data_IF_043445957282
#
_entry.id   IF_043445957282
#
_cell.length_a   1.000
_cell.length_b   1.000
_cell.length_c   1.000
_cell.angle_alpha   90.00
_cell.angle_beta   90.00
_cell.angle_gamma   90.00
#
_symmetry.space_group_name_H-M   'P 1'
#
loop_
_entity.id
_entity.type
_entity.pdbx_description
1 polymer ?
#
# COMPACT_ATOMS: atom_id res chain seq x y z
N UNK A 1 -2.97 26.72 13.59
CA UNK A 1 -3.87 25.23 13.34
C UNK A 1 -2.42 24.97 12.41
N UNK A 2 -1.90 24.16 12.63
CA UNK A 2 -1.04 23.02 12.28
C UNK A 2 -1.86 21.88 10.90
N UNK A 3 -0.94 21.44 10.31
CA UNK A 3 -1.56 20.79 9.40
C UNK A 3 -1.26 18.88 9.92
N UNK A 4 -2.02 18.03 9.56
CA UNK A 4 -1.42 16.50 9.80
C UNK A 4 -0.49 16.61 8.49
N UNK A 5 0.28 15.82 8.80
CA UNK A 5 1.31 15.11 7.44
C UNK A 5 0.13 14.48 6.19
N UNK A 6 -0.76 14.45 6.21
CA UNK A 6 -1.49 13.95 5.12
C UNK A 6 -2.23 15.30 4.14
N UNK A 7 -2.43 15.98 5.38
CA UNK A 7 -2.93 17.38 4.96
C UNK A 7 -1.78 18.15 3.94
N UNK A 8 -0.56 18.27 4.80
CA UNK A 8 0.86 18.69 3.88
C UNK A 8 1.00 18.51 2.66
N UNK A 9 0.34 16.93 2.59
CA UNK A 9 1.11 16.49 1.19
C UNK A 9 -0.32 16.98 0.15
N UNK A 10 -1.65 16.83 0.88
CA UNK A 10 -2.30 17.43 0.01
C UNK A 10 -2.68 18.78 -0.32
N UNK A 11 -2.13 19.36 0.51
CA UNK A 11 -1.97 20.98 0.50
C UNK A 11 -0.65 21.57 -0.96
N UNK A 12 0.05 20.52 -1.16
CA UNK A 12 1.48 21.06 -1.87
C UNK A 12 1.08 20.49 -2.99
N UNK A 13 0.22 19.86 -3.31
CA UNK A 13 -0.51 18.92 -4.99
C UNK A 13 -1.81 19.28 -5.01
N UNK A 14 -2.71 20.09 -4.22
CA UNK A 14 -3.66 20.87 -4.73
C UNK A 14 -4.05 21.62 -6.12
N UNK A 15 -4.70 21.49 -6.78
CA UNK A 15 -4.91 22.41 -7.92
C UNK A 15 -6.16 22.83 -7.94
N UNK A 16 -7.26 22.04 -7.27
CA UNK A 16 -8.34 22.59 -7.13
C UNK A 16 -9.39 22.55 -6.12
N UNK A 17 -10.37 23.25 -5.57
CA UNK A 17 -11.12 23.13 -4.06
C UNK A 17 -10.17 23.59 -2.75
N UNK A 18 -11.14 23.40 -2.27
CA UNK A 18 -10.68 24.06 -0.69
C UNK A 18 -10.73 22.54 -0.02
N UNK A 19 -9.48 22.54 1.24
CA UNK A 19 -9.13 21.25 2.20
C UNK A 19 -10.78 21.47 3.18
N UNK A 20 -12.04 21.86 3.26
CA UNK A 20 -12.97 21.26 3.73
C UNK A 20 -13.32 19.61 3.46
N UNK A 21 -13.46 19.40 4.91
CA UNK A 21 -13.75 17.57 4.86
C UNK A 21 -14.96 17.63 4.24
N UNK A 22 -15.54 16.87 3.16
CA UNK A 22 -16.50 16.38 2.03
C UNK A 22 -16.17 17.55 1.02
N UNK A 23 -15.72 18.18 0.50
CA UNK A 23 -15.97 19.28 -0.32
C UNK A 23 -14.94 18.70 -1.75
N UNK A 24 -15.53 18.32 -2.94
CA UNK A 24 -14.11 18.01 -4.05
C UNK A 24 -12.69 18.91 -4.12
N UNK A 25 -11.63 18.13 -3.66
CA UNK A 25 -10.42 18.43 -4.83
C UNK A 25 -10.06 18.03 -5.26
N UNK A 26 -9.05 18.72 -6.36
CA UNK A 26 -8.40 17.92 -7.43
C UNK A 26 -6.95 17.99 -7.03
N UNK A 27 -6.29 16.92 -7.34
CA UNK A 27 -4.98 16.31 -6.99
C UNK A 27 -3.99 16.19 -8.30
N UNK A 28 -2.92 17.26 -8.14
CA UNK A 28 -2.10 17.10 -9.02
C UNK A 28 -1.62 14.72 -8.69
N UNK A 29 -1.29 14.57 -9.82
CA UNK A 29 -0.81 12.84 -9.43
C UNK A 29 0.87 12.70 -9.92
N UNK A 30 1.84 12.95 -9.08
CA UNK A 30 3.29 12.84 -9.37
C UNK A 30 3.59 11.38 -10.19
N UNK A 31 3.15 9.94 -9.61
CA UNK A 31 3.34 8.67 -10.09
C UNK A 31 2.31 8.15 -10.03
N UNK A 32 1.92 7.37 -11.22
CA UNK A 32 1.39 6.45 -11.19
C UNK A 32 1.47 4.79 -11.71
N UNK A 33 0.22 3.83 -11.20
CA UNK A 33 1.01 2.64 -11.47
C UNK A 33 -0.47 1.37 -12.01
N UNK A 34 0.07 1.14 -12.96
CA UNK A 34 -1.13 -0.19 -13.03
C UNK A 34 -0.47 -1.48 -13.15
N UNK A 35 -1.16 -2.74 -12.54
CA UNK A 35 -1.18 -4.14 -13.24
C UNK A 35 -2.05 -4.73 -14.47
N UNK A 36 -1.58 -5.85 -14.52
CA UNK A 36 -1.77 -6.33 -15.95
C UNK A 36 -3.22 -6.54 -16.05
N UNK A 37 -3.94 -7.06 -15.05
CA UNK A 37 -5.46 -7.36 -14.89
C UNK A 37 -6.41 -6.10 -15.17
N UNK A 38 -5.90 -4.77 -14.84
CA UNK A 38 -6.77 -3.85 -15.26
C UNK A 38 -6.20 -2.94 -15.74
N UNK A 39 -5.03 -2.69 -16.36
CA UNK A 39 -3.73 -2.07 -17.30
C UNK A 39 -4.16 -1.66 -17.93
N UNK A 40 -4.69 -2.99 -18.85
CA UNK A 40 -5.04 -3.67 -20.01
C UNK A 40 -6.48 -2.37 -21.03
N UNK A 41 -7.23 -2.12 -19.48
CA UNK A 41 -8.59 -0.89 -19.93
C UNK A 41 -7.93 0.20 -19.91
N UNK A 42 -7.26 0.93 -18.59
CA UNK A 42 -6.88 2.03 -18.48
C UNK A 42 -5.69 2.54 -19.54
N UNK A 43 -5.15 1.66 -20.24
CA UNK A 43 -4.37 1.77 -21.11
C UNK A 43 -4.75 2.22 -22.81
N UNK A 44 -5.66 1.65 -23.11
CA UNK A 44 -6.87 1.47 -23.95
C UNK A 44 -7.65 2.96 -23.36
N UNK A 45 -7.88 3.66 -22.35
CA UNK A 45 -8.40 5.16 -21.88
C UNK A 45 -7.94 5.90 -22.21
N UNK A 46 -6.81 5.54 -22.02
CA UNK A 46 -5.42 6.59 -22.16
C UNK A 46 -5.07 7.04 -23.47
N UNK A 47 -4.89 5.77 -24.68
CA UNK A 47 -4.87 5.41 -25.85
C UNK A 47 -6.17 6.73 -26.72
N UNK A 48 -7.31 6.74 -26.36
CA UNK A 48 -8.48 7.00 -26.52
C UNK A 48 -8.33 8.48 -26.12
N UNK A 49 -7.83 9.30 -25.28
CA UNK A 49 -7.56 10.47 -25.07
C UNK A 49 -6.22 11.27 -26.23
N UNK A 50 -5.92 10.16 -26.87
CA UNK A 50 -4.97 11.09 -28.10
C UNK A 50 -3.29 11.64 -27.43
N UNK A 51 -3.15 11.35 -26.01
CA UNK A 51 -2.19 11.98 -25.68
C UNK A 51 -1.18 11.38 -26.13
N UNK A 52 0.13 12.02 -26.59
CA UNK A 52 1.28 11.09 -27.44
C UNK A 52 2.31 10.52 -26.22
N UNK A 53 2.11 10.99 -25.06
CA UNK A 53 3.48 10.74 -23.64
C UNK A 53 2.50 11.02 -22.56
N UNK A 54 2.95 10.07 -21.76
CA UNK A 54 2.66 9.56 -20.05
C UNK A 54 3.11 11.78 -19.35
N UNK A 55 2.45 11.96 -18.76
CA UNK A 55 2.65 13.54 -17.84
C UNK A 55 2.97 13.41 -16.98
N UNK A 56 2.85 11.97 -16.00
CA UNK A 56 3.53 12.43 -14.52
C UNK A 56 4.93 12.17 -14.57
N UNK A 57 5.33 12.00 -13.39
CA UNK A 57 7.08 12.16 -13.07
C UNK A 57 7.34 10.60 -13.68
N UNK A 58 6.33 9.77 -12.84
CA UNK A 58 6.74 8.45 -13.32
C UNK A 58 5.36 7.78 -13.42
N UNK A 59 5.67 7.17 -14.31
CA UNK A 59 4.17 5.88 -14.50
C UNK A 59 5.24 4.20 -14.87
N UNK A 60 4.28 3.42 -14.33
CA UNK A 60 5.13 2.02 -14.42
C UNK A 60 3.44 0.73 -14.49
N UNK A 61 3.86 0.39 -15.71
CA UNK A 61 3.07 -1.20 -15.67
C UNK A 61 3.64 -2.14 -15.42
N UNK A 62 2.79 -3.17 -14.54
CA UNK A 62 3.27 -4.30 -13.93
C UNK A 62 2.33 -5.58 -14.06
N UNK A 63 3.36 -6.61 -14.23
CA UNK A 63 2.67 -7.64 -14.62
C UNK A 63 3.03 -8.93 -13.91
N UNK A 64 2.39 -8.96 -13.04
CA UNK A 64 1.87 -9.61 -11.63
C UNK A 64 0.98 -10.56 -11.09
N UNK A 65 -0.29 -10.03 -11.65
CA UNK A 65 -2.16 -10.71 -11.28
C UNK A 65 -1.81 -11.76 -12.79
N UNK A 66 -1.20 -11.89 -14.05
CA UNK A 66 -1.38 -13.01 -14.88
C UNK A 66 -0.78 -13.83 -15.20
N UNK A 67 0.34 -13.99 -14.10
CA UNK A 67 1.91 -14.81 -14.28
C UNK A 67 1.64 -16.30 -14.73
N UNK A 68 0.83 -17.42 -14.83
CA UNK A 68 0.16 -18.16 -15.06
C UNK A 68 -0.64 -17.84 -16.78
N UNK A 69 -0.05 -18.47 -17.95
CA UNK A 69 -0.55 -18.07 -19.20
C UNK A 69 -1.12 -19.78 -19.96
N UNK A 70 -2.72 -19.92 -18.63
CA UNK A 70 -3.66 -20.84 -19.33
C UNK A 70 -4.12 -20.68 -20.65
N UNK A 71 -4.12 -19.35 -21.71
CA UNK A 71 -4.43 -19.02 -22.62
C UNK A 71 -3.89 -18.04 -23.66
N UNK A 72 -4.38 -17.64 -24.29
CA UNK A 72 -3.78 -16.42 -25.43
C UNK A 72 -4.28 -15.33 -24.69
N UNK A 73 -5.44 -14.80 -24.28
CA UNK A 73 -5.75 -13.94 -23.62
C UNK A 73 -4.60 -12.93 -22.84
N UNK A 74 -3.97 -14.07 -21.94
CA UNK A 74 -2.70 -12.86 -20.86
C UNK A 74 -1.44 -12.89 -21.75
N UNK A 75 -1.04 -13.67 -22.90
CA UNK A 75 -0.15 -13.24 -24.06
C UNK A 75 -0.23 -12.15 -24.45
N UNK A 76 -1.49 -11.74 -25.20
CA UNK A 76 -2.00 -10.49 -26.02
C UNK A 76 -1.61 -9.37 -25.00
N UNK A 77 -2.68 -9.41 -24.23
CA UNK A 77 -2.95 -8.28 -23.08
C UNK A 77 -1.38 -7.99 -22.49
N UNK A 78 -1.00 -8.70 -21.73
CA UNK A 78 0.74 -8.16 -21.62
C UNK A 78 1.64 -7.80 -23.14
N UNK A 79 1.54 -7.97 -24.39
CA UNK A 79 1.92 -7.54 -25.48
C UNK A 79 1.53 -6.05 -25.64
N UNK A 80 0.25 -6.43 -25.69
CA UNK A 80 -0.46 -4.61 -25.74
C UNK A 80 0.55 -4.13 -24.62
N UNK A 81 0.36 -3.74 -23.77
CA UNK A 81 0.49 -3.61 -22.45
C UNK A 81 1.90 -3.19 -22.57
N UNK A 82 3.15 -4.15 -23.27
CA UNK A 82 4.02 -3.44 -23.48
C UNK A 82 4.77 -3.03 -24.49
N UNK A 83 3.48 -2.95 -25.20
CA UNK A 83 3.50 -2.20 -26.33
C UNK A 83 3.01 -0.98 -26.37
N UNK A 84 2.19 -0.65 -25.72
CA UNK A 84 2.01 1.02 -25.17
C UNK A 84 2.79 1.37 -24.43
N UNK A 85 3.32 0.48 -23.62
CA UNK A 85 4.52 0.84 -22.29
C UNK A 85 5.39 2.02 -23.34
N UNK A 86 6.05 1.23 -23.90
CA UNK A 86 7.12 1.33 -25.12
C UNK A 86 6.71 2.80 -26.07
N UNK A 87 5.43 3.10 -26.35
CA UNK A 87 4.79 4.13 -27.13
C UNK A 87 4.86 5.20 -26.62
N UNK A 88 4.40 5.32 -25.20
CA UNK A 88 3.61 6.29 -24.13
C UNK A 88 4.72 6.43 -23.52
N UNK A 89 6.18 6.08 -22.81
CA UNK A 89 6.81 6.70 -22.16
C UNK A 89 6.88 5.89 -20.45
N UNK A 90 6.05 4.88 -20.48
CA UNK A 90 5.32 4.13 -19.43
C UNK A 90 7.02 3.03 -19.13
N UNK A 91 7.18 2.85 -17.90
CA UNK A 91 8.53 1.60 -16.87
C UNK A 91 7.51 0.84 -17.25
N UNK A 92 7.78 -0.67 -18.37
CA UNK A 92 7.22 -2.30 -18.17
C UNK A 92 7.96 -3.04 -17.43
N UNK A 93 7.81 -3.10 -15.78
CA UNK A 93 8.27 -4.48 -15.40
C UNK A 93 7.18 -5.32 -15.78
N UNK A 94 8.47 -6.36 -15.89
CA UNK A 94 7.98 -7.74 -16.66
C UNK A 94 7.48 -9.11 -16.12
N UNK A 95 6.93 -9.98 -16.28
CA UNK A 95 6.68 -11.02 -15.84
C UNK A 95 7.90 -11.58 -14.73
N UNK A 96 7.89 -11.47 -13.53
CA UNK A 96 8.83 -12.66 -12.56
C UNK A 96 9.64 -11.35 -11.58
N UNK A 97 9.32 -9.71 -11.75
CA UNK A 97 10.10 -8.83 -11.35
C UNK A 97 9.48 -8.72 -9.91
N UNK A 98 8.34 -9.23 -9.44
CA UNK A 98 7.99 -9.02 -8.36
C UNK A 98 6.53 -8.29 -8.01
N UNK A 99 5.07 -7.95 -7.33
CA UNK A 99 4.39 -7.48 -6.92
C UNK A 99 4.68 -6.49 -7.06
N UNK A 100 3.45 -5.39 -7.84
CA UNK A 100 3.60 -4.06 -8.30
C UNK A 100 3.16 -3.07 -7.13
N UNK A 101 3.07 -3.18 -5.79
CA UNK A 101 3.51 -2.68 -4.46
C UNK A 101 5.14 -2.60 -4.07
N UNK A 102 4.80 -4.30 -4.26
CA UNK A 102 6.64 -4.48 -3.15
C UNK A 102 7.37 -3.59 -4.00
N UNK A 103 7.56 -3.49 -5.24
CA UNK A 103 8.46 -3.52 -6.59
C UNK A 103 8.46 -2.02 -6.48
N UNK A 104 7.15 -1.57 -6.61
CA UNK A 104 7.05 0.36 -6.50
C UNK A 104 7.57 0.81 -5.21
N UNK A 105 7.13 0.31 -3.97
CA UNK A 105 8.09 0.39 -2.84
C UNK A 105 9.74 1.07 -2.68
N UNK A 106 9.80 -0.60 -3.19
CA UNK A 106 11.45 -0.31 -3.21
C UNK A 106 12.36 0.50 -4.28
N UNK A 107 12.00 0.46 -5.28
CA UNK A 107 11.99 1.09 -6.50
C UNK A 107 12.15 2.65 -7.19
N UNK A 108 10.89 2.85 -6.83
CA UNK A 108 10.17 4.19 -7.42
C UNK A 108 9.07 4.82 -6.30
N UNK A 109 8.93 4.11 -5.50
CA UNK A 109 8.46 5.37 -4.52
C UNK A 109 8.91 6.31 -3.56
N UNK A 110 8.33 7.32 -3.64
CA UNK A 110 9.34 8.94 -2.98
C UNK A 110 8.55 9.42 -1.79
N UNK A 111 9.13 9.95 -0.73
CA UNK A 111 8.38 10.00 -0.01
C UNK A 111 7.56 11.61 0.10
N UNK A 112 6.34 11.64 0.18
CA UNK A 112 5.74 13.06 0.17
C UNK A 112 4.75 12.80 -1.24
N UNK A 113 5.21 12.33 -2.60
CA UNK A 113 4.78 12.20 -3.55
C UNK A 113 3.69 11.54 -3.80
N UNK A 114 2.74 11.88 -4.36
CA UNK A 114 1.52 12.00 -4.31
C UNK A 114 1.14 10.57 -5.24
N UNK A 115 0.83 9.49 -5.22
CA UNK A 115 0.72 8.32 -5.99
C UNK A 115 -0.77 8.06 -6.68
N UNK A 116 -1.18 7.31 -7.20
CA UNK A 116 -2.41 6.45 -8.00
C UNK A 116 -2.25 5.26 -8.63
N UNK A 117 -3.05 4.01 -8.33
CA UNK A 117 -2.77 2.97 -9.05
C UNK A 117 -4.31 2.41 -9.57
N UNK A 118 -4.40 1.38 -10.28
CA UNK A 118 -5.59 0.64 -10.48
C UNK A 118 -5.62 -0.44 -9.88
N UNK A 119 -5.49 -0.27 -8.67
CA UNK A 119 -5.41 -1.81 -7.67
C UNK A 119 -5.43 -0.69 -6.63
N UNK A 120 -6.39 -1.74 -5.40
CA UNK A 120 -6.56 -1.43 -4.19
C UNK A 120 -5.71 -1.07 -3.06
N UNK A 121 -4.58 -1.94 -3.22
CA UNK A 121 -3.78 -1.97 -2.30
C UNK A 121 -2.46 -0.72 -2.61
N UNK A 122 -2.98 -0.24 -3.68
CA UNK A 122 -1.79 0.90 -3.80
C UNK A 122 -1.46 1.64 -2.39
N UNK A 123 -2.22 2.01 -1.38
CA UNK A 123 -2.07 2.50 -0.19
C UNK A 123 -0.89 2.27 0.75
N UNK A 124 -0.03 0.54 0.22
CA UNK A 124 1.10 0.18 0.67
C UNK A 124 2.32 1.24 0.48
N UNK A 125 2.00 2.22 -0.69
CA UNK A 125 2.69 3.68 -0.65
C UNK A 125 3.31 4.29 0.51
N UNK A 126 2.12 4.72 1.26
CA UNK A 126 2.21 5.11 2.82
C UNK A 126 3.21 4.63 3.64
N UNK A 127 4.01 3.22 3.22
CA UNK A 127 4.64 3.18 4.24
C UNK A 127 5.85 3.75 4.33
N UNK A 128 6.42 4.43 3.56
CA UNK A 128 7.46 5.35 3.31
C UNK A 128 6.88 7.22 3.13
N UNK A 129 5.39 6.82 3.39
CA UNK A 129 5.31 8.81 3.46
C UNK A 129 4.70 8.83 1.78
N UNK A 130 4.23 8.48 1.09
CA UNK A 130 3.55 8.74 -0.05
C UNK A 130 1.95 8.69 0.42
N UNK A 131 1.33 9.82 -0.20
CA UNK A 131 -0.24 9.85 -0.52
C UNK A 131 -0.74 8.92 -1.38
N UNK A 132 -0.49 7.27 -1.31
CA UNK A 132 -1.06 6.95 -2.30
C UNK A 132 -2.30 6.22 -2.20
N UNK A 133 -3.20 5.92 -3.27
CA UNK A 133 -4.57 5.65 -3.45
C UNK A 133 -4.97 4.71 -4.08
N UNK A 134 -5.95 3.84 -4.27
CA UNK A 134 -5.79 3.06 -5.33
C UNK A 134 -7.44 3.57 -5.76
N UNK A 135 -7.47 3.53 -6.77
CA UNK A 135 -8.39 4.48 -8.28
C UNK A 135 -9.22 3.41 -9.54
N UNK A 136 -9.85 3.83 -10.02
CA UNK A 136 -10.25 3.03 -11.33
C UNK A 136 -9.29 3.51 -12.56
N UNK A 137 -9.47 2.88 -13.41
CA UNK A 137 -8.51 2.60 -14.25
C UNK A 137 -8.71 3.94 -15.09
N UNK A 138 -9.97 4.97 -15.36
CA UNK A 138 -10.27 6.07 -16.02
C UNK A 138 -9.15 7.10 -15.39
N UNK A 139 -9.29 7.01 -13.83
CA UNK A 139 -8.73 8.04 -13.26
C UNK A 139 -7.40 8.23 -13.24
N UNK A 140 -6.12 6.76 -13.77
CA UNK A 140 -5.08 6.54 -13.70
C UNK A 140 -5.11 7.05 -15.21
N UNK A 141 -5.76 6.77 -15.82
CA UNK A 141 -5.21 6.85 -17.82
C UNK A 141 -5.36 8.53 -17.54
N UNK A 142 -6.68 9.67 -16.90
CA UNK A 142 -6.28 10.97 -16.97
C UNK A 142 -5.48 11.40 -15.78
N UNK A 143 -4.83 10.91 -15.14
CA UNK A 143 -3.39 11.71 -14.67
C UNK A 143 -2.73 11.72 -15.33
N UNK A 144 -2.20 9.91 -15.52
CA UNK A 144 -1.25 9.70 -17.16
C UNK A 144 -1.23 10.70 -18.19
N UNK A 145 -2.70 11.05 -18.09
CA UNK A 145 -2.62 12.59 -19.26
C UNK A 145 -2.61 13.97 -18.48
N UNK A 146 -1.69 13.82 -17.37
CA UNK A 146 -1.90 15.06 -16.90
C UNK A 146 -3.42 15.86 -15.88
N UNK A 147 -4.23 15.23 -15.80
CA UNK A 147 -5.32 16.11 -15.75
C UNK A 147 -5.46 15.67 -14.11
N UNK A 148 -5.93 16.73 -13.39
CA UNK A 148 -5.85 15.86 -12.02
C UNK A 148 -7.30 15.09 -11.81
N UNK A 149 -6.58 14.37 -10.07
CA UNK A 149 -7.37 13.42 -9.39
C UNK A 149 -8.66 14.20 -8.83
N UNK A 150 -9.52 13.73 -9.01
CA UNK A 150 -10.77 14.49 -7.88
C UNK A 150 -11.33 13.43 -6.89
N UNK A 151 -11.36 13.93 -5.76
CA UNK A 151 -11.58 13.09 -4.49
C UNK A 151 -12.40 14.36 -3.55
N UNK A 152 -13.68 13.60 -2.98
CA UNK A 152 -13.87 14.33 -1.62
C UNK A 152 -12.61 14.83 -0.36
N UNK A 153 -12.53 15.90 0.06
CA UNK A 153 -11.56 15.27 0.78
C UNK A 153 -11.59 14.68 2.24
N UNK A 154 -10.92 14.14 2.64
CA UNK A 154 -10.47 13.17 3.57
C UNK A 154 -11.22 13.88 4.87
N UNK A 155 -11.47 13.65 5.85
CA UNK A 155 -11.13 13.54 7.33
C UNK A 155 -10.00 12.77 7.66
N UNK A 156 -9.10 13.19 8.54
CA UNK A 156 -7.89 13.07 9.34
C UNK A 156 -7.64 12.07 10.51
N UNK A 157 -7.44 10.77 10.10
CA UNK A 157 -7.61 9.40 11.37
C UNK A 157 -6.69 9.35 12.09
N UNK A 158 -6.53 9.76 13.36
CA UNK A 158 -4.92 9.28 14.21
C UNK A 158 -5.21 7.99 14.26
N UNK A 159 -3.82 6.77 14.33
CA UNK A 159 -3.94 5.92 15.41
C UNK A 159 -2.64 6.27 15.83
N UNK A 160 -2.30 6.22 16.77
CA UNK A 160 -1.35 6.84 17.92
C UNK A 160 -0.65 5.39 18.38
N UNK A 161 0.40 4.83 17.61
CA UNK A 161 1.19 3.93 18.23
C UNK A 161 2.11 4.13 19.44
N UNK A 162 2.03 3.27 20.64
CA UNK A 162 2.59 3.42 22.02
C UNK A 162 3.27 1.78 21.91
N UNK A 163 4.63 2.24 23.10
CA UNK A 163 4.85 0.91 23.42
C UNK A 163 6.12 0.59 21.71
N UNK A 164 6.33 -1.53 22.00
CA UNK A 164 6.67 -2.21 20.52
C UNK A 164 6.44 -3.51 20.81
N UNK A 165 6.16 -4.52 19.49
CA UNK A 165 6.03 -5.28 19.35
C UNK A 165 6.27 -6.27 20.23
N UNK A 166 6.01 -7.12 20.49
CA UNK A 166 6.40 -8.16 21.70
C UNK A 166 7.54 -9.06 20.69
N UNK A 167 8.05 -10.20 20.94
CA UNK A 167 8.37 -11.30 20.24
C UNK A 167 7.09 -12.09 18.78
N UNK A 168 7.30 -12.36 18.17
CA UNK A 168 6.25 -13.48 17.22
C UNK A 168 5.04 -12.44 16.86
N UNK A 169 4.55 -10.85 17.27
CA UNK A 169 3.87 -10.35 17.16
C UNK A 169 4.44 -9.72 15.93
N UNK A 170 4.07 -9.23 14.39
CA UNK A 170 3.86 -8.65 13.19
C UNK A 170 3.47 -7.85 13.14
N UNK A 171 3.51 -6.45 12.17
CA UNK A 171 2.77 -5.50 11.61
C UNK A 171 1.64 -6.23 11.01
N UNK A 172 1.57 -7.11 10.93
CA UNK A 172 0.37 -7.86 10.52
C UNK A 172 -1.08 -7.58 11.83
N UNK A 173 -0.39 -8.05 12.18
CA UNK A 173 -1.37 -8.21 13.62
C UNK A 173 -1.53 -6.39 14.49
N UNK A 174 -0.71 -5.92 13.97
CA UNK A 174 -1.54 -4.58 14.21
C UNK A 174 -2.26 -3.78 13.42
N UNK A 175 -2.40 -3.91 12.39
CA UNK A 175 -3.44 -3.57 10.96
C UNK A 175 -4.31 -4.58 11.55
N UNK A 176 -4.76 -5.75 11.66
CA UNK A 176 -5.42 -6.79 12.13
C UNK A 176 -6.73 -6.14 13.43
N UNK A 177 -5.38 -5.74 14.73
CA UNK A 177 -6.00 -4.87 15.58
C UNK A 177 -7.04 -3.72 15.60
N UNK A 178 -6.64 -2.64 14.48
CA UNK A 178 -7.09 -1.39 13.91
C UNK A 178 -8.14 -2.25 13.09
N UNK A 179 -7.91 -3.16 12.20
CA UNK A 179 -9.27 -3.43 11.85
C UNK A 179 -10.27 -3.97 12.65
N UNK A 180 -10.01 -5.49 13.29
CA UNK A 180 -10.98 -5.16 14.70
C UNK A 180 -11.80 -4.28 15.22
N UNK A 181 -10.97 -3.16 15.57
CA UNK A 181 -11.70 -2.03 15.95
C UNK A 181 -12.61 -1.15 15.34
N UNK A 182 -12.04 -0.81 14.58
CA UNK A 182 -12.48 0.04 13.26
C UNK A 182 -13.67 -0.50 12.47
N UNK A 183 -13.60 -1.82 11.69
CA UNK A 183 -14.27 -2.58 10.94
C UNK A 183 -14.10 -1.95 9.61
N UNK A 184 -14.41 -2.95 8.91
CA UNK A 184 -14.49 -2.91 7.04
C UNK A 184 -15.15 -1.41 7.11
N UNK A 185 -15.77 -0.63 7.73
CA UNK A 185 -16.53 0.67 7.34
C UNK A 185 -15.80 1.67 8.19
N UNK A 186 -14.62 1.42 8.67
CA UNK A 186 -14.21 2.86 9.86
C UNK A 186 -13.03 3.63 8.92
N UNK A 187 -12.46 3.15 7.92
CA UNK A 187 -12.12 4.07 7.09
C UNK A 187 -12.69 5.10 5.78
N UNK A 188 -13.88 4.90 5.72
CA UNK A 188 -14.73 5.34 4.24
C UNK A 188 -14.40 7.00 4.88
N UNK A 189 -13.70 7.33 3.42
CA UNK A 189 -14.01 8.81 3.78
C UNK A 189 -12.73 9.77 5.13
N UNK A 190 -11.68 8.58 5.19
CA UNK A 190 -10.76 8.82 5.94
C UNK A 190 -9.65 8.43 5.16
N UNK A 191 -8.66 9.29 5.86
CA UNK A 191 -6.94 8.80 5.65
C UNK A 191 -6.32 8.55 7.24
N UNK A 192 -5.77 7.49 6.68
CA UNK A 192 -5.42 6.97 8.45
C UNK A 192 -4.14 7.11 8.27
N UNK A 193 -3.48 8.62 9.37
CA UNK A 193 -2.44 8.55 9.57
C UNK A 193 -1.87 8.38 10.90
N UNK A 194 -0.54 7.08 10.51
CA UNK A 194 0.64 6.39 11.75
C UNK A 194 0.99 7.47 13.00
N UNK A 195 0.86 7.67 13.76
CA UNK A 195 1.51 8.33 14.72
C UNK A 195 2.25 7.86 16.03
N UNK A 196 2.78 8.42 16.90
CA UNK A 196 3.36 8.42 17.84
C UNK A 196 4.79 7.70 18.16
N UNK A 197 5.29 7.21 19.33
CA UNK A 197 6.67 6.25 19.47
C UNK A 197 6.73 5.21 19.07
N UNK A 198 5.51 4.35 18.44
CA UNK A 198 5.52 2.83 18.60
C UNK A 198 6.24 3.47 16.98
N UNK A 199 6.19 4.28 16.33
CA UNK A 199 5.95 4.20 14.84
C UNK A 199 7.65 4.11 14.22
N UNK A 200 8.18 4.37 15.50
CA UNK A 200 10.23 4.04 15.16
C UNK A 200 10.32 2.76 15.26
N UNK A 201 9.53 1.78 15.97
CA UNK A 201 9.83 0.42 16.34
C UNK A 201 9.58 -0.05 15.08
N UNK A 202 9.03 0.25 14.03
CA UNK A 202 8.50 -0.64 12.88
C UNK A 202 9.64 -0.14 11.69
N UNK A 203 9.72 -1.40 11.03
CA UNK A 203 10.32 -0.85 9.51
C UNK A 203 9.91 -0.71 8.26
N UNK A 204 9.92 0.16 8.01
CA UNK A 204 9.22 0.29 6.00
C UNK A 204 8.34 -0.95 5.82
N UNK A 205 8.88 -2.20 5.33
CA UNK A 205 8.18 -3.09 5.02
C UNK A 205 6.84 -3.10 5.85
N UNK A 206 7.37 -3.40 7.39
CA UNK A 206 6.06 -3.41 8.13
C UNK A 206 4.99 -2.29 8.10
N UNK A 207 5.59 -1.10 8.14
CA UNK A 207 5.02 0.36 7.77
C UNK A 207 3.67 -0.10 6.68
N UNK A 208 4.32 -0.80 5.54
CA UNK A 208 3.85 -1.12 4.37
C UNK A 208 2.77 -1.88 4.28
N UNK A 209 3.16 -3.43 5.15
CA UNK A 209 1.52 -4.26 5.46
C UNK A 209 0.91 -3.44 6.16
N UNK A 210 0.69 -2.39 7.14
CA UNK A 210 0.02 -1.85 7.85
C UNK A 210 -0.92 -1.09 7.39
N UNK A 211 -0.19 -0.41 5.85
CA UNK A 211 -0.80 0.77 5.40
C UNK A 211 -1.35 0.13 3.74
N UNK A 212 -1.46 -0.90 3.36
CA UNK A 212 -1.41 -1.52 2.67
C UNK A 212 -2.82 -2.67 2.49
N UNK A 213 -2.70 -2.84 4.53
CA UNK A 213 -4.35 -3.13 5.10
C UNK A 213 -5.34 -2.42 4.81
N UNK A 214 -4.71 -0.91 4.91
CA UNK A 214 -5.83 0.46 5.12
C UNK A 214 -6.68 -0.12 4.20
N UNK A 215 -7.03 -0.48 3.14
CA UNK A 215 -7.74 -0.65 1.79
C UNK A 215 -9.09 -1.79 2.57
N UNK A 216 -8.51 -2.86 3.71
CA UNK A 216 -9.84 -3.41 4.23
C UNK A 216 -10.64 -2.44 5.24
N UNK A 217 -10.26 -1.25 5.88
CA UNK A 217 -10.83 -0.41 6.75
C UNK A 217 -11.82 0.55 5.33
N UNK A 218 -11.89 0.55 4.49
CA UNK A 218 -12.37 0.87 3.11
C UNK A 218 -11.81 2.88 3.22
N UNK A 219 -10.49 3.24 3.89
CA UNK A 219 -9.94 3.86 4.27
C UNK A 219 -9.61 4.71 2.63
N UNK A 220 -9.28 5.66 2.52
CA UNK A 220 -9.10 6.61 1.34
C UNK A 220 -7.44 6.56 0.50
N UNK A 221 -6.74 6.62 2.03
CA UNK A 221 -5.37 5.74 1.90
C UNK A 221 -4.94 5.82 3.57
N UNK A 222 -3.74 5.03 3.73
CA UNK A 222 -2.61 5.05 5.12
C UNK A 222 -1.47 6.26 4.63
N UNK A 223 -0.75 6.48 5.53
CA UNK A 223 0.43 6.66 5.47
C UNK A 223 1.12 7.10 6.88
N UNK A 224 2.46 6.69 6.82
CA UNK A 224 3.37 6.77 7.77
C UNK A 224 4.40 7.75 7.72
N UNK A 225 4.94 8.92 8.83
CA UNK A 225 5.99 9.73 8.36
C UNK A 225 7.32 9.25 7.94
N UNK A 226 8.04 10.50 7.21
CA UNK A 226 9.21 9.87 6.67
C UNK A 226 10.27 10.24 7.42
N UNK A 227 11.44 9.74 8.08
CA UNK A 227 12.27 9.15 9.64
C UNK A 227 12.83 8.34 9.08
N UNK A 228 13.89 8.33 9.94
CA UNK A 228 15.28 7.98 9.69
C UNK A 228 15.28 6.64 9.56
N UNK A 229 14.33 5.72 9.57
CA UNK A 229 13.93 4.48 9.67
C UNK A 229 14.01 4.24 7.91
N UNK A 230 12.58 5.35 7.44
CA UNK A 230 12.61 5.10 6.01
C UNK A 230 13.88 5.98 5.54
N UNK A 231 14.46 6.53 5.89
CA UNK A 231 16.31 7.17 5.29
C UNK A 231 16.87 6.06 4.79
N UNK A 232 17.05 4.84 5.93
CA UNK A 232 18.21 3.93 5.62
C UNK A 232 17.25 2.81 5.16
N UNK A 233 15.87 2.72 5.05
CA UNK A 233 15.42 1.80 3.92
C UNK A 233 15.70 2.24 2.78
N UNK A 234 15.60 3.87 2.55
CA UNK A 234 15.71 4.28 0.89
C UNK A 234 17.51 4.31 0.42
N UNK A 235 18.29 4.22 1.29
CA UNK A 235 20.35 3.73 1.69
C UNK A 235 19.78 2.80 1.19
N UNK A 236 19.40 1.64 1.96
CA UNK A 236 20.05 0.17 1.75
C UNK A 236 19.19 -0.20 0.17
N UNK A 237 18.57 0.70 -0.47
CA UNK A 237 17.83 0.35 -1.99
C UNK A 237 18.45 1.34 -2.81
N UNK A 238 19.76 1.60 -2.42
CA UNK A 238 20.99 3.03 -3.06
C UNK A 238 20.21 4.18 -3.80
N UNK A 239 18.90 4.54 -2.80
CA UNK A 239 17.99 5.49 -3.06
C UNK A 239 18.17 6.74 -1.71
N UNK A 240 18.96 6.53 -1.56
CA UNK A 240 19.23 7.77 0.00
C UNK A 240 19.27 9.46 -0.64
N UNK A 241 18.99 9.37 -1.78
CA UNK A 241 18.80 10.99 -2.53
C UNK A 241 17.59 11.13 -2.57
N UNK A 242 16.54 9.89 -2.07
CA UNK A 242 15.34 10.36 -2.46
C UNK A 242 14.17 10.28 -1.54
N UNK A 243 15.17 10.03 -0.29
CA UNK A 243 14.63 10.51 1.44
C UNK A 243 14.56 12.61 1.52
N UNK A 244 13.21 12.54 2.34
CA UNK A 244 13.19 13.92 2.81
C UNK A 244 12.36 13.49 3.87
N UNK A 245 12.83 14.06 5.32
CA UNK A 245 11.87 14.24 6.33
C UNK A 245 10.27 14.90 6.14
N UNK A 246 9.59 14.46 6.67
CA UNK A 246 8.19 14.31 6.78
C UNK A 246 7.15 13.65 8.43
N UNK A 247 6.39 15.14 8.83
CA UNK A 247 6.18 15.00 9.99
C UNK A 247 5.10 15.59 9.83
N UNK A 248 3.84 15.57 10.63
CA UNK A 248 2.92 16.66 11.13
C UNK A 248 3.38 17.57 11.93
N UNK A 249 2.75 18.33 11.95
CA UNK A 249 3.03 19.44 12.83
C UNK A 249 2.54 19.09 13.61
N UNK A 250 3.34 19.79 15.40
CA UNK A 250 3.11 19.77 16.72
C UNK A 250 2.42 19.65 16.82
N UNK A 251 1.56 21.18 16.58
CA UNK A 251 -0.37 21.62 16.76
C UNK A 251 -1.42 20.89 15.73
N UNK A 252 -1.23 20.06 15.15
CA UNK A 252 -1.52 19.42 13.61
C UNK A 252 -3.15 18.89 15.21
N UNK A 253 -4.27 19.18 14.10
CA UNK A 253 -5.21 18.84 14.64
C UNK A 253 -6.53 17.47 14.06
N UNK A 254 -6.49 16.18 14.54
CA UNK A 254 -7.32 15.15 13.69
C UNK A 254 -8.77 15.31 14.31
N UNK A 255 -9.38 14.61 13.18
CA UNK A 255 -11.04 14.66 13.25
C UNK A 255 -11.24 13.24 14.33
N UNK A 256 -10.55 12.10 14.39
CA UNK A 256 -10.39 11.08 14.93
C UNK A 256 -9.10 10.26 15.67
N UNK A 257 -9.21 10.17 16.98
CA UNK A 257 -8.04 9.17 17.83
C UNK A 257 -8.00 7.82 18.25
N UNK A 258 -7.63 6.66 17.72
CA UNK A 258 -7.69 5.85 18.00
C UNK A 258 -5.98 5.64 18.87
N UNK A 259 -6.14 5.42 19.91
CA UNK A 259 -4.97 4.73 20.81
C UNK A 259 -4.49 3.00 20.15
N UNK A 260 -3.26 2.77 20.42
CA UNK A 260 -2.88 1.14 20.57
C UNK A 260 -1.42 1.19 21.05
N UNK A 261 -1.63 0.17 21.54
CA UNK A 261 -0.39 -0.26 22.57
C UNK A 261 0.59 -1.28 22.00
N UNK A 262 1.39 -0.96 21.18
CA UNK A 262 1.89 -2.34 20.67
C UNK A 262 2.48 -3.55 21.52
N UNK A 263 2.42 -3.08 22.99
CA UNK A 263 2.92 -3.81 23.91
C UNK A 263 1.39 -5.14 23.44
N UNK A 264 0.12 -4.75 23.84
CA UNK A 264 -0.79 -5.53 24.02
C UNK A 264 -1.08 -6.34 22.90
N UNK A 265 -0.50 -5.95 21.68
CA UNK A 265 -1.28 -6.38 20.58
C UNK A 265 -0.72 -8.15 20.91
N UNK A 266 -1.54 -8.86 20.25
CA UNK A 266 -1.12 -10.51 20.18
C UNK A 266 -1.44 -10.89 18.99
N UNK A 267 -1.00 -12.09 18.52
CA UNK A 267 -1.08 -12.78 17.42
C UNK A 267 -2.58 -12.96 17.31
N UNK A 268 -2.67 -12.25 15.67
CA UNK A 268 -4.41 -12.31 15.76
C UNK A 268 -4.21 -13.04 14.04
N UNK A 269 -5.41 -13.36 13.67
CA UNK A 269 -6.42 -13.72 12.15
C UNK A 269 -7.51 -13.73 12.11
N UNK A 270 -7.69 -13.36 10.68
CA UNK A 270 -9.43 -12.82 9.90
C UNK A 270 -9.61 -14.52 9.63
N UNK A 271 -10.75 -14.51 10.19
CA UNK A 271 -11.48 -15.42 9.91
C UNK A 271 -12.68 -15.40 9.26
N UNK A 272 -13.01 -16.58 7.83
CA UNK A 272 -13.52 -16.35 7.26
C UNK A 272 -15.04 -16.14 7.41
N UNK A 273 -15.85 -15.15 7.22
CA UNK A 273 -15.85 -14.84 5.68
C UNK A 273 -15.32 -13.53 5.71
N UNK A 274 -14.93 -12.72 6.62
CA UNK A 274 -14.72 -10.40 6.37
C UNK A 274 -13.35 -10.80 7.32
N UNK A 275 -12.62 -9.62 6.26
CA UNK A 275 -11.45 -9.26 7.21
C UNK A 275 -11.43 -9.01 8.41
N UNK A 276 -12.33 -8.25 8.97
CA UNK A 276 -13.11 -7.56 10.45
C UNK A 276 -13.24 -8.62 11.33
N UNK A 277 -13.43 -10.00 10.64
CA UNK A 277 -13.95 -11.09 11.98
C UNK A 277 -12.69 -11.81 12.48
N UNK A 278 -11.70 -11.03 13.45
CA UNK A 278 -10.65 -10.92 13.98
C UNK A 278 -10.34 -11.53 15.14
N UNK A 279 -10.06 -12.49 15.32
CA UNK A 279 -9.53 -13.52 16.39
C UNK A 279 -8.15 -13.44 16.63
N UNK A 280 -7.88 -13.73 18.17
CA UNK A 280 -6.34 -14.09 18.54
C UNK A 280 -6.30 -15.72 18.60
N UNK A 281 -5.32 -15.81 17.67
CA UNK A 281 -4.67 -17.18 17.61
C UNK A 281 -4.99 -18.47 18.42
N UNK A 282 -5.16 -17.65 19.71
CA UNK A 282 -5.01 -18.26 21.24
C UNK A 282 -7.39 -18.76 20.96
N UNK A 283 -7.88 -17.91 20.88
CA UNK A 283 -9.98 -17.90 20.66
C UNK A 283 -9.77 -18.71 19.04
N UNK A 284 -9.11 -18.77 18.22
CA UNK A 284 -9.12 -19.56 17.09
C UNK A 284 -8.98 -21.52 17.50
N UNK A 285 -7.75 -21.19 18.12
CA UNK A 285 -7.23 -22.69 18.63
C UNK A 285 -6.85 -23.43 17.57
N UNK A 286 -7.03 -24.96 17.99
CA UNK A 286 -6.39 -26.02 17.01
C UNK A 286 -7.89 -26.53 15.88
N UNK A 287 -7.25 -25.56 14.57
CA UNK A 287 -8.04 -26.53 13.10
C UNK A 287 -7.08 -26.89 12.71
N UNK A 288 -7.98 -28.38 11.65
CA UNK A 288 -7.36 -28.74 10.68
C UNK A 288 -7.02 -27.63 9.37
N UNK A 289 -5.99 -27.50 9.15
CA UNK A 289 -5.60 -27.01 7.71
C UNK A 289 -5.28 -28.20 6.61
N UNK A 290 -5.67 -27.35 5.16
CA UNK A 290 -5.37 -28.30 4.06
C UNK A 290 -3.83 -27.55 3.08
N UNK A 291 -3.97 -26.24 3.53
CA UNK A 291 -2.96 -25.21 2.81
C UNK A 291 -2.22 -24.01 3.79
N UNK A 292 -1.09 -23.79 3.39
CA UNK A 292 -0.50 -22.29 4.13
C UNK A 292 0.14 -21.54 2.76
N UNK A 293 -0.81 -20.15 2.21
CA UNK A 293 0.00 -19.38 1.62
C UNK A 293 0.95 -18.43 2.23
N UNK A 294 2.09 -17.98 1.84
CA UNK A 294 3.32 -17.40 2.95
C UNK A 294 3.41 -16.27 1.69
N UNK A 295 3.84 -15.27 1.73
CA UNK A 295 3.79 -13.45 0.74
C UNK A 295 2.56 -12.92 0.57
N UNK A 296 2.53 -12.98 -1.06
CA UNK A 296 1.10 -11.83 -1.15
C UNK A 296 1.99 -10.28 -1.48
N UNK A 297 1.44 -9.51 -2.00
CA UNK A 297 1.17 -8.01 -2.11
C UNK A 297 1.01 -7.25 -0.53
N UNK A 298 0.97 -8.60 0.45
CA UNK A 298 1.15 -7.75 1.99
C UNK A 298 2.16 -8.12 2.71
N UNK A 299 2.55 -9.21 2.70
CA UNK A 299 3.28 -9.93 3.54
C UNK A 299 4.49 -10.75 2.99
N UNK A 300 6.00 -10.01 2.21
CA UNK A 300 6.54 -10.60 1.26
C UNK A 300 8.16 -10.42 1.25
N UNK A 301 7.97 -9.04 2.11
CA UNK A 301 9.73 -8.75 2.75
C UNK A 301 10.84 -9.64 2.90
N UNK A 302 11.74 -9.68 2.79
CA UNK A 302 13.04 -10.38 3.02
C UNK A 302 12.65 -10.29 5.05
N UNK A 303 12.28 -9.61 5.50
CA UNK A 303 12.33 -9.70 6.92
C UNK A 303 11.03 -10.76 7.11
N UNK A 304 9.92 -10.91 6.34
CA UNK A 304 8.63 -12.08 6.49
C UNK A 304 9.27 -13.33 5.99
N UNK A 305 9.86 -13.43 5.07
CA UNK A 305 10.68 -14.42 3.99
C UNK A 305 11.58 -14.95 5.28
N UNK A 306 12.33 -14.43 6.08
CA UNK A 306 12.98 -14.76 7.35
C UNK A 306 12.90 -15.24 8.33
N UNK A 307 11.55 -14.55 8.59
CA UNK A 307 10.96 -15.05 10.14
C UNK A 307 10.26 -16.30 9.55
N UNK A 308 9.84 -16.86 8.45
CA UNK A 308 9.17 -17.83 8.01
C UNK A 308 10.51 -19.01 7.70
N UNK A 309 11.67 -18.88 7.25
CA UNK A 309 12.42 -19.65 7.25
C UNK A 309 13.20 -19.91 8.54
N UNK A 310 13.03 -19.31 9.46
CA UNK A 310 13.42 -19.78 10.89
C UNK A 310 12.32 -20.63 11.75
N UNK A 311 11.34 -20.29 11.13
CA UNK A 311 9.97 -21.33 11.34
C UNK A 311 10.67 -22.74 11.10
N UNK A 312 10.68 -22.41 9.98
CA UNK A 312 10.64 -24.22 8.99
C UNK A 312 12.19 -24.83 9.45
N UNK A 313 13.39 -24.13 9.72
CA UNK A 313 14.22 -24.56 10.06
C UNK A 313 14.64 -26.02 11.14
N UNK A 314 14.91 -26.88 9.93
CA UNK A 314 15.17 -28.21 10.87
C UNK A 314 13.69 -29.01 10.73
N UNK A 315 12.82 -28.17 10.10
CA UNK A 315 11.47 -28.92 10.02
C UNK A 315 10.88 -29.55 8.89
N UNK A 316 9.71 -30.40 8.82
CA UNK A 316 9.10 -31.19 7.71
C UNK A 316 7.45 -30.07 7.73
N UNK A 317 7.02 -29.57 7.02
CA UNK A 317 6.19 -29.65 6.89
C UNK A 317 5.05 -30.45 7.02
N UNK A 318 4.10 -30.78 7.21
CA UNK A 318 3.31 -32.33 7.39
C UNK A 318 2.67 -32.71 6.08
N UNK A 319 2.88 -33.98 5.68
CA UNK A 319 2.47 -34.27 4.46
C UNK A 319 0.91 -34.16 3.85
N UNK A 320 0.03 -34.03 4.61
CA UNK A 320 -1.21 -33.33 4.41
C UNK A 320 -1.81 -32.28 3.93
N UNK A 321 -0.57 -31.00 4.36
CA UNK A 321 -0.63 -29.73 4.32
C UNK A 321 0.04 -28.97 2.94
N UNK A 322 -0.37 -29.14 2.04
CA UNK A 322 0.30 -27.61 1.04
C UNK A 322 1.05 -26.75 1.44
N UNK A 323 1.97 -26.18 1.13
CA UNK A 323 2.57 -25.14 1.63
C UNK A 323 3.36 -24.19 0.30
N UNK A 324 3.02 -22.94 -0.15
CA UNK A 324 2.97 -21.96 -0.76
C UNK A 324 3.79 -20.96 -0.18
N UNK A 325 4.95 -20.43 -0.94
CA UNK A 325 5.54 -19.13 -0.75
C UNK A 325 5.88 -18.51 -2.03
N UNK A 326 5.65 -17.37 -2.23
CA UNK A 326 5.66 -16.10 -3.07
C UNK A 326 6.00 -15.12 -2.79
N UNK A 327 7.41 -14.87 -3.11
CA UNK A 327 8.58 -13.56 -2.92
C UNK A 327 7.70 -12.51 -3.27
N UNK A 328 7.82 -11.53 -2.88
CA UNK A 328 7.56 -10.09 -3.33
C UNK A 328 7.88 -9.35 -4.55
#
# INVERSE_FOLDING_TARGET
MGLTLAQKIIKRHLVSGDMVPGSEIGLKIDQTLTQDATGTMAYIEFEAMGIPRVRTELSVAYVDHNTLQTGFENADDHRFIQSVAKKRGIYFSRPGNGICHQVHLERFGIPGKTLIGSDSHTPTGGGIGMLAIGAGGLDVAVAMGGGPYYIPMPKMLRVNLTGRLRPWVSAKDVILYVLKKLTVKGGVGRVVEYCGEGVKTLTVPERATITNMGAELGATTSVFPSDEVTREFLKAQGRAKDWTELKADDDAVYDETLNVDLSQVTSLAACPNSPDAVKSVDEIGKIKIDQVCIGSCTNSSYRDLMRVASILKGKTVNPDVSLVISPG
#
